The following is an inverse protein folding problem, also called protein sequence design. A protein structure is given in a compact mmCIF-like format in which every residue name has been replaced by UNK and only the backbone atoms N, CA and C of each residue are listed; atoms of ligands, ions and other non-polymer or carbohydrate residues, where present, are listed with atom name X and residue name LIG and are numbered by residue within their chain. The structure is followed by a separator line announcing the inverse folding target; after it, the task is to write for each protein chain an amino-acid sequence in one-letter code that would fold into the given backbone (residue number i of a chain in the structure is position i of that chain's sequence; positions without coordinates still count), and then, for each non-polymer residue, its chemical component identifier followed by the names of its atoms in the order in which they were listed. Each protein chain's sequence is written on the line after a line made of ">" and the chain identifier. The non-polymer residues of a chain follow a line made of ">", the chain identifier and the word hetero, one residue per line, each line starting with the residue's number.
data_IF_868821818554
#
_entry.id   IF_868821818554
#
_cell.length_a   1.000
_cell.length_b   1.000
_cell.length_c   1.000
_cell.angle_alpha   90.00
_cell.angle_beta   90.00
_cell.angle_gamma   90.00
#
_symmetry.space_group_name_H-M   'P 1'
#
loop_
_entity.id
_entity.type
_entity.pdbx_description
1 polymer ?
#
# COMPACT_ATOMS: atom_id res chain seq x y z
N UNK A 1 13.24 -15.78 -28.64
CA UNK A 1 12.67 -14.92 -27.86
C UNK A 1 12.42 -14.91 -27.22
N UNK A 2 12.47 -14.51 -27.29
CA UNK A 2 11.99 -14.31 -26.54
C UNK A 2 11.31 -14.11 -25.73
N UNK A 3 11.19 -13.61 -25.62
CA UNK A 3 11.27 -13.49 -24.83
C UNK A 3 10.34 -13.58 -23.96
N UNK A 4 10.14 -13.14 -23.47
CA UNK A 4 10.13 -13.03 -22.99
C UNK A 4 9.69 -12.81 -21.72
N UNK A 5 9.16 -12.59 -21.71
CA UNK A 5 8.66 -12.88 -21.15
C UNK A 5 8.47 -12.06 -19.55
N UNK A 6 8.54 -11.48 -19.56
CA UNK A 6 8.66 -11.09 -18.81
C UNK A 6 7.42 -10.60 -18.21
N UNK A 7 7.19 -11.01 -18.78
CA UNK A 7 5.74 -10.00 -18.08
C UNK A 7 4.92 -10.81 -17.20
N UNK A 8 5.20 -11.79 -16.60
CA UNK A 8 4.44 -11.84 -14.95
C UNK A 8 4.72 -10.97 -14.45
N UNK A 9 6.04 -10.79 -14.17
CA UNK A 9 6.25 -9.87 -13.43
C UNK A 9 5.59 -8.42 -13.16
N UNK A 10 5.07 -8.44 -13.91
CA UNK A 10 4.33 -6.90 -14.49
C UNK A 10 3.08 -6.79 -13.67
N UNK A 11 2.58 -8.07 -13.61
CA UNK A 11 1.37 -7.58 -13.18
C UNK A 11 1.12 -7.04 -11.79
N UNK A 12 2.07 -7.01 -11.18
CA UNK A 12 2.08 -6.39 -9.43
C UNK A 12 2.15 -5.31 -9.31
N UNK A 13 2.94 -4.51 -10.06
CA UNK A 13 3.60 -3.21 -9.70
C UNK A 13 2.99 -2.19 -10.59
N UNK A 14 1.60 -1.99 -10.11
CA UNK A 14 0.94 -0.81 -10.58
C UNK A 14 1.27 0.32 -9.16
N UNK A 15 1.81 1.23 -9.69
CA UNK A 15 1.86 2.37 -8.92
C UNK A 15 1.08 3.19 -8.35
N UNK A 16 0.49 3.80 -7.56
CA UNK A 16 -0.79 4.72 -7.22
C UNK A 16 -0.48 5.90 -6.36
N UNK A 17 -1.06 6.94 -6.82
CA UNK A 17 -0.74 8.24 -6.24
C UNK A 17 -1.32 8.57 -4.63
N UNK A 18 -1.05 9.49 -3.97
CA UNK A 18 -2.15 9.87 -3.25
C UNK A 18 -1.97 11.35 -2.37
N UNK A 19 -2.53 12.57 -2.53
CA UNK A 19 -2.44 13.68 -2.72
C UNK A 19 -2.27 13.93 -0.93
N UNK A 20 -1.56 15.10 -0.50
CA UNK A 20 -1.50 15.29 0.82
C UNK A 20 -2.42 15.15 1.57
N UNK A 21 -3.48 14.70 2.79
CA UNK A 21 -4.42 14.72 3.01
C UNK A 21 -5.35 13.73 2.58
N UNK A 22 -5.27 13.17 1.33
CA UNK A 22 -6.22 12.15 0.68
C UNK A 22 -6.24 11.03 1.70
N UNK A 23 -7.27 10.54 1.77
CA UNK A 23 -7.54 8.96 2.64
C UNK A 23 -7.87 7.96 1.13
N UNK A 24 -7.36 7.12 1.66
CA UNK A 24 -8.04 5.77 0.69
C UNK A 24 -8.10 4.45 1.88
N UNK A 25 -9.40 4.07 1.37
CA UNK A 25 -10.25 3.32 2.36
C UNK A 25 -10.06 1.87 1.65
N UNK A 26 -9.47 0.81 2.10
CA UNK A 26 -9.84 -0.23 2.10
C UNK A 26 -10.40 -1.59 2.98
N UNK A 27 -11.53 -2.14 2.02
CA UNK A 27 -12.32 -2.77 2.85
C UNK A 27 -11.95 -4.47 2.83
N UNK A 28 -11.15 -4.65 1.86
CA UNK A 28 -10.62 -5.95 1.65
C UNK A 28 -8.96 -6.09 1.61
N UNK A 29 -8.26 -5.75 2.69
CA UNK A 29 -6.84 -5.50 2.65
C UNK A 29 -6.35 -7.15 2.89
N UNK A 30 -7.22 -7.43 3.58
CA UNK A 30 -6.12 -8.64 4.34
C UNK A 30 -5.11 -9.68 3.66
N UNK A 31 -3.94 -9.83 4.11
CA UNK A 31 -3.53 -10.28 2.95
C UNK A 31 -2.52 -9.60 2.19
N UNK A 32 -2.53 -8.47 1.91
CA UNK A 32 -2.35 -7.42 0.64
C UNK A 32 -0.87 -6.91 1.41
N UNK A 33 -0.39 -6.36 0.99
CA UNK A 33 1.21 -5.49 1.13
C UNK A 33 1.07 -4.52 0.42
N UNK A 34 1.19 -3.22 1.87
CA UNK A 34 1.20 -2.04 0.75
C UNK A 34 2.88 -1.27 1.26
N UNK A 35 3.63 -1.10 -0.60
CA UNK A 35 4.89 -0.71 -0.30
C UNK A 35 4.39 1.31 -0.82
N UNK A 36 5.49 2.13 0.82
CA UNK A 36 5.26 3.06 0.01
C UNK A 36 6.34 3.42 -0.76
N UNK A 37 6.09 3.90 -2.39
CA UNK A 37 7.32 4.29 -3.19
C UNK A 37 7.74 5.47 -2.75
N UNK A 38 7.14 6.88 -2.46
CA UNK A 38 7.62 7.72 -2.36
C UNK A 38 6.61 8.97 -1.50
N UNK A 39 7.16 9.82 0.05
CA UNK A 39 6.16 10.38 0.58
C UNK A 39 6.00 9.64 2.02
N UNK A 40 4.90 10.05 2.71
CA UNK A 40 4.63 9.67 4.06
C UNK A 40 3.38 9.03 4.38
N UNK A 41 3.03 7.35 4.81
CA UNK A 41 1.94 7.31 4.76
C UNK A 41 1.60 6.92 5.97
N UNK A 42 0.15 7.66 6.75
CA UNK A 42 -0.34 6.98 7.99
C UNK A 42 -1.39 5.94 7.80
N UNK A 43 -1.37 4.74 8.48
CA UNK A 43 -1.93 3.80 7.80
C UNK A 43 -2.82 3.14 9.75
N UNK A 44 -4.01 3.09 9.50
CA UNK A 44 -5.00 2.52 10.36
C UNK A 44 -5.80 0.88 10.37
N UNK A 45 -5.56 0.32 11.36
CA UNK A 45 -6.68 -0.55 11.06
C UNK A 45 -7.36 -1.46 11.90
N UNK A 46 -9.05 -1.39 11.62
CA UNK A 46 -9.63 -1.81 12.50
C UNK A 46 -9.44 -3.10 13.04
N UNK A 47 -9.17 -2.57 14.94
CA UNK A 47 -9.06 -3.35 15.63
C UNK A 47 -7.49 -3.42 16.21
N UNK A 48 -6.98 -2.69 15.47
CA UNK A 48 -5.41 -3.10 15.40
C UNK A 48 -4.94 -1.21 16.67
N UNK A 49 -4.72 -1.59 17.66
CA UNK A 49 -4.80 -0.22 18.54
C UNK A 49 -3.58 0.53 18.55
N UNK A 50 -2.73 -0.01 17.19
CA UNK A 50 -1.44 0.67 17.18
C UNK A 50 -1.65 1.37 15.61
N UNK A 51 -1.22 2.70 15.47
CA UNK A 51 -0.76 3.53 13.88
C UNK A 51 0.48 3.03 13.68
N UNK A 52 0.31 2.99 11.92
CA UNK A 52 1.80 2.97 11.08
C UNK A 52 1.93 3.94 10.70
N UNK A 53 3.11 4.54 10.53
CA UNK A 53 4.15 5.33 9.64
C UNK A 53 4.92 4.87 9.01
N UNK A 54 4.51 5.06 7.22
CA UNK A 54 5.67 4.16 6.78
C UNK A 54 5.98 5.52 5.94
N UNK A 55 7.76 5.21 5.69
CA UNK A 55 8.46 6.21 4.83
C UNK A 55 8.39 5.05 3.54
N UNK A 56 9.07 6.38 2.35
CA UNK A 56 9.36 5.78 0.91
C UNK A 56 10.82 4.28 1.55
N UNK A 57 10.29 3.20 0.64
CA UNK A 57 10.90 1.86 0.69
C UNK A 57 10.04 1.13 2.21
N UNK A 58 9.55 1.57 2.77
CA UNK A 58 8.77 0.87 3.71
C UNK A 58 7.60 -0.02 3.17
N UNK A 59 7.62 -0.97 4.07
CA UNK A 59 6.27 -2.14 3.51
C UNK A 59 5.48 -2.44 4.94
N UNK A 60 3.70 -3.11 4.53
CA UNK A 60 2.93 -3.07 5.55
C UNK A 60 2.01 -4.26 4.73
N UNK A 61 2.47 -5.72 5.64
CA UNK A 61 1.35 -7.08 5.37
C UNK A 61 -0.16 -6.42 6.18
N UNK A 62 -0.85 -6.47 5.51
CA UNK A 62 -2.06 -6.40 6.42
C UNK A 62 -2.62 -7.13 6.89
N UNK A 63 -3.08 -8.04 8.39
CA UNK A 63 -3.05 -8.96 8.74
C UNK A 63 -4.32 -9.21 8.97
N UNK A 64 -5.43 -7.81 9.14
CA UNK A 64 -6.44 -7.66 10.16
C UNK A 64 -7.75 -7.72 9.29
N UNK A 65 -9.15 -8.97 9.62
CA UNK A 65 -9.86 -7.91 8.95
C UNK A 65 -10.21 -6.80 9.05
N UNK A 66 -11.27 -6.21 7.84
CA UNK A 66 -11.92 -4.87 8.26
C UNK A 66 -11.44 -4.19 7.91
N UNK A 67 -11.25 -2.69 8.11
CA UNK A 67 -11.27 -1.41 7.26
C UNK A 67 -9.75 -1.17 7.73
N UNK A 68 -9.22 -0.91 6.85
CA UNK A 68 -7.76 -0.64 6.67
C UNK A 68 -7.58 1.16 6.17
N UNK A 69 -7.28 2.29 7.05
CA UNK A 69 -7.30 3.22 6.26
C UNK A 69 -5.75 4.39 6.22
N UNK A 70 -5.76 4.58 4.61
CA UNK A 70 -4.10 5.00 5.03
C UNK A 70 -4.39 6.58 4.09
N UNK A 71 -3.65 7.59 5.31
CA UNK A 71 -3.79 8.47 4.46
C UNK A 71 -2.44 9.30 4.42
N UNK A 72 -2.29 9.98 3.38
CA UNK A 72 -1.31 10.65 3.09
C UNK A 72 -0.56 11.75 3.35
N UNK A 73 0.32 11.54 4.73
CA UNK A 73 0.72 12.74 5.21
C UNK A 73 1.63 13.60 3.86
N UNK A 74 2.20 13.66 2.94
CA UNK A 74 2.39 14.10 1.78
C UNK A 74 1.85 13.75 0.75
N UNK A 75 2.46 14.16 -0.51
CA UNK A 75 2.34 13.44 -1.78
C UNK A 75 2.88 12.13 -1.61
N UNK A 76 2.10 10.89 -2.09
CA UNK A 76 2.89 10.16 -2.01
C UNK A 76 2.85 8.94 -2.99
N UNK A 77 3.38 8.38 -2.85
CA UNK A 77 3.27 7.24 -4.49
C UNK A 77 3.32 5.81 -3.53
N UNK A 78 2.34 4.61 -4.04
CA UNK A 78 2.46 3.19 -3.03
C UNK A 78 1.92 2.28 -4.48
N UNK A 79 2.17 1.27 -3.55
CA UNK A 79 1.85 -0.23 -4.36
C UNK A 79 1.28 -0.86 -3.43
N UNK A 80 -0.14 -1.66 -4.04
CA UNK A 80 -0.58 -1.99 -3.32
C UNK A 80 -0.39 -3.49 -3.89
N UNK A 81 -0.46 -4.73 -3.29
CA UNK A 81 -0.41 -6.04 -4.29
C UNK A 81 -0.58 -6.87 -3.21
N UNK A 82 -1.02 -8.29 -3.66
CA UNK A 82 -1.42 -9.56 -2.98
C UNK A 82 -0.16 -9.84 -2.49
N UNK A 83 -0.52 -10.73 -1.65
CA UNK A 83 1.11 -11.20 -0.93
C UNK A 83 0.91 -12.57 -0.77
#
# INVERSE_FOLDING_TARGET
>A
MTTQSQPMSQKTMVKKRLHTQEVLRLTSSQGKQLEVAKGVLWVTQEGDPQDYLLHAGERLIFERRGLALVQALTEAAYCLSQN
#
